data_IF_446974420577
#
_entry.id   IF_446974420577
#
_cell.length_a   1.000
_cell.length_b   1.000
_cell.length_c   1.000
_cell.angle_alpha   90.00
_cell.angle_beta   90.00
_cell.angle_gamma   90.00
#
_symmetry.space_group_name_H-M   'P 1'
#
loop_
_entity.id
_entity.type
_entity.pdbx_description
1 polymer ?
#
# COMPACT_ATOMS: atom_id res chain seq x y z
N UNK A 1 11.31 0.15 0.07
CA UNK A 1 10.55 1.36 -0.61
C UNK A 1 9.03 0.85 -0.04
N UNK A 2 8.06 1.56 0.20
CA UNK A 2 6.95 0.85 0.82
C UNK A 2 5.60 1.28 0.11
N UNK A 3 4.56 0.75 -0.03
CA UNK A 3 3.65 1.60 -0.75
C UNK A 3 1.89 1.15 -0.46
N UNK A 4 1.13 2.31 -0.31
CA UNK A 4 0.49 2.13 0.42
C UNK A 4 -0.98 1.99 -0.83
N UNK A 5 -2.24 1.19 -1.08
CA UNK A 5 -3.15 1.62 -1.57
C UNK A 5 -4.11 1.28 -1.58
N UNK A 6 -4.99 2.02 -1.79
CA UNK A 6 -6.55 1.44 -1.73
C UNK A 6 -7.06 0.65 -2.99
N UNK A 7 -7.45 -0.33 -2.75
CA UNK A 7 -7.91 -1.22 -4.10
C UNK A 7 -9.68 -1.69 -4.11
N UNK A 8 -10.28 -1.73 -5.28
CA UNK A 8 -11.44 -1.87 -5.32
C UNK A 8 -11.61 -2.77 -6.58
N UNK A 9 -13.23 -3.32 -7.12
CA UNK A 9 -13.17 -4.09 -8.21
C UNK A 9 -12.29 -3.61 -9.46
N UNK A 10 -12.30 -2.33 -9.85
CA UNK A 10 -12.09 -1.96 -11.10
C UNK A 10 -11.03 -0.41 -11.07
N UNK A 11 -10.23 -0.36 -9.55
CA UNK A 11 -9.02 0.73 -9.23
C UNK A 11 -8.64 0.06 -8.35
N UNK A 12 -7.02 0.57 -8.62
CA UNK A 12 -5.91 0.19 -7.90
C UNK A 12 -5.24 1.92 -7.76
N UNK A 13 -5.49 2.47 -6.36
CA UNK A 13 -4.83 3.87 -6.37
C UNK A 13 -3.77 4.39 -5.37
N UNK A 14 -2.96 4.71 -5.74
CA UNK A 14 -1.66 5.12 -4.96
C UNK A 14 -1.88 5.98 -3.98
N UNK A 15 -1.18 5.92 -3.26
CA UNK A 15 -1.09 7.47 -1.89
C UNK A 15 0.41 7.11 -2.03
N UNK A 16 0.76 8.76 -2.47
CA UNK A 16 1.72 8.73 -2.81
C UNK A 16 2.82 9.69 -1.54
N UNK A 17 4.19 9.84 -1.56
CA UNK A 17 4.45 10.70 -0.68
C UNK A 17 3.79 12.09 0.19
N UNK A 18 2.85 12.42 -0.75
CA UNK A 18 2.32 13.87 -0.20
C UNK A 18 0.49 13.54 0.14
N UNK A 19 0.55 12.14 0.24
CA UNK A 19 -0.82 11.76 1.03
C UNK A 19 -0.70 11.46 2.45
N UNK A 20 -1.07 11.39 3.34
CA UNK A 20 -1.39 11.68 4.59
C UNK A 20 -0.95 10.50 5.39
N UNK A 21 -1.16 9.16 4.33
CA UNK A 21 -0.32 7.84 5.28
C UNK A 21 0.63 7.52 4.82
N UNK A 22 0.86 8.44 3.52
CA UNK A 22 2.59 8.23 3.19
C UNK A 22 3.60 9.11 3.59
N UNK A 23 3.07 10.31 3.64
CA UNK A 23 3.96 11.22 4.83
C UNK A 23 4.00 10.71 6.33
N UNK A 24 2.90 9.85 6.80
CA UNK A 24 2.67 9.54 8.10
C UNK A 24 4.12 8.24 8.19
N UNK A 25 3.93 7.71 7.30
CA UNK A 25 5.21 6.39 6.75
C UNK A 25 6.29 6.34 6.79
N UNK A 26 6.58 8.11 6.10
CA UNK A 26 7.86 8.60 6.36
C UNK A 26 8.51 9.22 7.03
N UNK A 27 7.41 9.94 7.88
CA UNK A 27 7.81 10.14 9.11
C UNK A 27 8.42 9.11 10.09
N UNK A 28 7.85 7.92 9.79
CA UNK A 28 8.32 6.59 10.69
C UNK A 28 9.51 6.25 10.00
N UNK A 29 10.11 7.02 8.91
CA UNK A 29 11.88 6.23 8.60
C UNK A 29 11.34 5.42 7.45
N UNK A 30 10.24 5.13 6.67
CA UNK A 30 10.38 4.27 5.59
C UNK A 30 10.33 5.01 4.38
N UNK A 31 10.40 4.65 3.49
CA UNK A 31 10.66 5.72 2.02
C UNK A 31 9.39 5.11 1.35
N UNK A 32 8.22 6.02 0.99
CA UNK A 32 7.46 5.65 0.18
C UNK A 32 7.87 5.71 -1.64
N UNK A 33 7.29 4.43 -2.07
CA UNK A 33 7.65 4.37 -3.63
C UNK A 33 7.56 5.04 -4.52
N UNK A 34 6.69 6.40 -4.24
CA UNK A 34 6.30 7.61 -5.32
C UNK A 34 6.36 8.52 -4.79
N UNK A 35 7.35 9.56 -5.15
CA UNK A 35 7.63 10.69 -4.52
C UNK A 35 6.91 11.66 -5.67
N UNK A 36 5.97 12.37 -5.50
CA UNK A 36 4.96 12.97 -6.14
C UNK A 36 4.14 13.98 -5.15
N UNK A 37 3.88 15.36 -6.11
CA UNK A 37 3.48 16.63 -5.41
C UNK A 37 1.37 16.16 -4.86
N UNK A 38 0.95 15.23 -6.25
CA UNK A 38 -0.24 14.78 -6.15
C UNK A 38 -0.05 13.72 -5.20
N UNK A 39 -1.62 14.13 -4.15
CA UNK A 39 -1.28 13.04 -2.73
C UNK A 39 -1.88 11.42 -3.65
N UNK A 40 -2.20 11.18 -4.73
CA UNK A 40 -3.04 10.24 -5.27
C UNK A 40 -2.68 9.68 -6.36
N UNK A 41 -2.25 8.73 -7.21
CA UNK A 41 -1.78 8.27 -9.01
C UNK A 41 -2.77 6.86 -8.90
N UNK A 42 -3.76 6.80 -9.82
CA UNK A 42 -4.44 5.52 -10.23
C UNK A 42 -3.09 5.32 -10.98
N UNK A 43 -3.37 3.82 -10.77
CA UNK A 43 -2.36 2.48 -11.75
C UNK A 43 -3.22 1.32 -11.90
N UNK A 44 -2.38 0.73 -12.91
CA UNK A 44 -2.23 -0.52 -14.04
C UNK A 44 -1.64 -1.69 -13.34
N UNK A 45 -0.99 -3.09 -13.35
CA UNK A 45 -0.37 -3.91 -12.83
C UNK A 45 1.04 -3.52 -13.95
N UNK A 46 1.11 -2.93 -15.02
CA UNK A 46 2.13 -2.63 -15.52
C UNK A 46 3.20 -1.68 -14.94
N UNK A 47 2.19 -0.57 -14.74
CA UNK A 47 3.29 0.69 -14.15
C UNK A 47 3.53 0.20 -12.29
N UNK A 48 2.83 -0.51 -11.64
CA UNK A 48 3.37 -1.18 -10.34
C UNK A 48 4.42 -2.14 -10.56
N UNK A 49 4.37 -2.70 -11.19
CA UNK A 49 5.76 -3.66 -11.62
C UNK A 49 7.01 -2.82 -12.14
N UNK A 50 6.77 -1.49 -13.00
CA UNK A 50 8.19 -0.31 -12.96
C UNK A 50 8.10 0.45 -11.93
N UNK A 51 7.46 0.26 -10.85
CA UNK A 51 7.63 0.89 -8.99
C UNK A 51 8.48 -0.35 -8.44
N UNK A 52 7.90 -1.60 -8.34
CA UNK A 52 8.12 -2.80 -7.83
C UNK A 52 8.56 -2.32 -6.72
N UNK A 53 7.72 -2.34 -5.36
CA UNK A 53 7.64 -1.98 -3.81
C UNK A 53 8.15 -2.80 -3.11
N UNK A 54 9.39 -2.88 -2.41
CA UNK A 54 9.37 -3.71 -1.60
C UNK A 54 8.23 -4.13 -0.43
N UNK A 55 7.30 -3.44 0.16
CA UNK A 55 6.32 -4.00 0.22
C UNK A 55 5.61 -3.12 -0.32
N UNK A 56 4.15 -3.95 -0.30
CA UNK A 56 3.12 -3.67 -0.34
C UNK A 56 1.79 -3.48 0.71
N UNK A 57 1.51 -2.96 0.91
CA UNK A 57 0.26 -2.44 2.28
C UNK A 57 -1.26 -2.28 1.27
N UNK A 58 -1.88 -3.05 1.73
CA UNK A 58 -3.00 -3.08 0.53
C UNK A 58 -4.42 -2.80 1.34
N UNK A 59 -5.16 -1.44 1.13
CA UNK A 59 -6.73 -1.31 2.23
C UNK A 59 -7.81 -1.96 1.05
N UNK A 60 -7.88 -3.28 1.33
CA UNK A 60 -9.03 -3.73 0.24
C UNK A 60 -10.25 -3.42 0.75
N UNK A 61 -11.15 -2.66 -0.15
CA UNK A 61 -12.69 -2.60 -0.30
C UNK A 61 -13.53 -4.50 -0.23
N UNK A 62 -14.64 -4.29 0.87
CA UNK A 62 -14.99 -5.48 0.36
C UNK A 62 -15.51 -6.01 -1.06
N UNK A 63 -15.53 -6.93 -1.08
CA UNK A 63 -16.35 -7.95 -2.11
C UNK A 63 -14.88 -8.35 -3.38
N UNK A 64 -15.17 -8.59 -4.31
CA UNK A 64 -13.69 -8.66 -5.46
C UNK A 64 -13.01 -7.28 -5.54
N UNK A 65 -11.86 -7.82 -5.58
CA UNK A 65 -10.85 -7.17 -5.95
C UNK A 65 -9.99 -7.02 -6.77
N UNK A 66 -9.62 -6.24 -7.98
CA UNK A 66 -8.82 -5.96 -8.91
C UNK A 66 -7.43 -6.78 -8.97
N UNK A 67 -6.78 -7.15 -7.40
CA UNK A 67 -5.87 -7.85 -7.27
C UNK A 67 -5.95 -9.38 -7.18
N UNK A 68 -7.19 -9.85 -6.80
CA UNK A 68 -7.79 -11.36 -7.12
C UNK A 68 -7.67 -11.27 -8.86
N UNK A 69 -7.77 -10.75 -9.91
CA UNK A 69 -7.61 -11.17 -11.31
C UNK A 69 -6.16 -10.57 -11.09
N UNK A 70 -5.59 -10.28 -10.21
CA UNK A 70 -3.92 -10.19 -10.86
C UNK A 70 -2.88 -11.43 -10.19
N UNK A 71 -3.75 -11.98 -9.23
CA UNK A 71 -2.96 -13.08 -8.51
C UNK A 71 -2.35 -14.25 -9.64
N UNK A 72 -3.11 -14.51 -10.63
CA UNK A 72 -2.53 -15.17 -11.30
C UNK A 72 -1.39 -14.75 -12.52
N UNK A 73 -1.21 -13.47 -12.71
CA UNK A 73 -0.09 -13.14 -13.73
C UNK A 73 0.89 -12.99 -13.41
N UNK A 74 1.69 -13.46 -14.27
CA UNK A 74 3.19 -13.61 -13.79
C UNK A 74 3.59 -12.21 -13.64
N UNK A 75 3.04 -11.03 -13.97
CA UNK A 75 3.86 -9.81 -13.98
C UNK A 75 3.42 -9.73 -12.20
N UNK A 76 2.54 -10.10 -11.75
CA UNK A 76 1.88 -10.19 -10.13
C UNK A 76 3.04 -10.59 -9.35
N UNK A 77 3.22 -12.17 -9.69
CA UNK A 77 3.87 -13.12 -9.17
C UNK A 77 5.53 -12.75 -9.41
N UNK A 78 5.55 -12.13 -10.16
CA UNK A 78 7.06 -11.50 -10.27
C UNK A 78 7.97 -10.16 -9.85
N UNK A 79 6.69 -9.94 -8.58
CA UNK A 79 6.76 -8.17 -8.36
C UNK A 79 7.50 -9.14 -6.73
N UNK A 80 8.50 -7.96 -6.52
CA UNK A 80 9.15 -8.32 -5.01
C UNK A 80 9.05 -8.51 -3.90
N UNK A 81 7.95 -7.24 -3.63
CA UNK A 81 7.26 -7.46 -2.51
C UNK A 81 6.31 -8.94 -2.45
N UNK A 82 5.57 -9.04 -3.53
CA UNK A 82 5.02 -10.41 -3.96
C UNK A 82 5.42 -11.87 -3.11
N UNK A 83 6.90 -11.79 -4.03
CA UNK A 83 7.84 -13.26 -3.84
C UNK A 83 8.79 -13.71 -2.49
N UNK A 84 8.80 -11.79 -1.82
CA UNK A 84 9.08 -11.72 -0.21
C UNK A 84 8.07 -11.97 0.47
N UNK A 85 6.45 -12.35 0.56
CA UNK A 85 5.79 -12.48 1.27
C UNK A 85 5.33 -10.86 2.27
N UNK A 86 5.75 -9.81 1.18
CA UNK A 86 5.83 -8.56 1.93
C UNK A 86 4.76 -7.62 1.06
N UNK A 87 3.31 -8.62 1.82
CA UNK A 87 2.14 -8.35 0.88
C UNK A 87 0.97 -8.35 2.27
N UNK A 88 0.64 -7.12 2.75
CA UNK A 88 -0.19 -7.00 3.78
C UNK A 88 -1.18 -6.33 3.63
N UNK A 89 -2.05 -7.22 4.21
CA UNK A 89 -3.58 -6.51 4.25
C UNK A 89 -4.03 -5.13 5.05
N UNK A 90 -4.16 -4.57 5.16
CA UNK A 90 -4.63 -3.26 6.37
C UNK A 90 -6.23 -3.20 6.60
N UNK A 91 -6.85 -2.62 7.61
CA UNK A 91 -7.98 -1.91 7.95
C UNK A 91 -7.93 -0.94 7.06
N UNK A 92 -9.15 -0.97 6.19
CA UNK A 92 -8.86 0.24 5.26
C UNK A 92 -9.69 1.51 5.82
N UNK A 93 -10.82 1.75 6.93
CA UNK A 93 -10.98 2.45 7.78
C UNK A 93 -10.18 3.31 8.70
N UNK A 94 -9.63 2.72 9.30
CA UNK A 94 -8.40 2.87 9.95
C UNK A 94 -7.74 3.50 9.03
N UNK A 95 -7.12 3.07 7.67
CA UNK A 95 -5.57 3.82 7.12
C UNK A 95 -6.22 4.76 5.89
N UNK A 96 -7.71 4.81 5.78
CA UNK A 96 -8.17 5.54 4.49
C UNK A 96 -9.11 6.87 4.50
N UNK A 97 -10.11 6.95 6.41
CA UNK A 97 -10.75 7.56 6.87
C UNK A 97 -10.47 8.46 7.99
N UNK A 98 -9.75 7.81 8.98
CA UNK A 98 -9.19 8.21 10.43
C UNK A 98 -8.10 9.04 10.10
N UNK A 99 -7.65 10.32 10.55
CA UNK A 99 -6.78 11.02 10.30
C UNK A 99 -6.32 11.93 11.81
N UNK A 100 -7.09 11.40 12.56
CA UNK A 100 -6.73 11.81 14.36
C UNK A 100 -5.10 11.27 14.95
N UNK A 101 -4.58 11.96 15.44
CA UNK A 101 -3.74 11.42 16.73
C UNK A 101 -3.40 9.71 16.79
N UNK A 102 -4.71 9.28 17.61
CA UNK A 102 -5.00 8.11 17.60
C UNK A 102 -4.91 7.05 16.81
N UNK A 103 -5.45 7.47 15.93
CA UNK A 103 -5.22 7.04 14.56
C UNK A 103 -4.15 6.49 13.83
N UNK A 104 -3.67 7.69 13.54
CA UNK A 104 -1.83 7.65 13.62
C UNK A 104 -1.03 7.21 14.42
N UNK A 105 -0.96 6.80 15.68
CA UNK A 105 -0.48 5.79 16.56
C UNK A 105 -0.83 4.24 16.10
N UNK A 106 -2.53 4.16 16.04
CA UNK A 106 -2.59 2.74 15.55
C UNK A 106 -2.29 2.21 14.37
N UNK A 107 -1.68 2.87 13.55
CA UNK A 107 -1.37 2.99 11.78
C UNK A 107 0.18 2.46 11.75
N UNK A 108 0.69 3.66 12.67
CA UNK A 108 2.23 3.07 13.14
C UNK A 108 2.67 1.95 14.11
N UNK A 109 1.55 1.34 15.16
CA UNK A 109 1.71 0.05 15.73
C UNK A 109 1.55 -1.22 14.45
N UNK A 110 0.66 -0.71 13.82
CA UNK A 110 0.00 -1.86 12.99
C UNK A 110 1.52 -1.94 11.76
N UNK A 111 1.93 -0.78 11.10
CA UNK A 111 2.94 -1.07 10.41
C UNK A 111 4.35 -1.70 11.35
N UNK A 112 4.48 -1.05 12.59
CA UNK A 112 5.88 -1.64 13.20
C UNK A 112 5.51 -3.33 13.29
N UNK A 113 4.22 -3.71 13.23
CA UNK A 113 3.96 -5.27 13.58
C UNK A 113 3.91 -6.33 12.46
N UNK A 114 4.05 -5.30 11.25
CA UNK A 114 4.03 -6.48 9.74
C UNK A 114 5.52 -5.99 9.37
N UNK A 115 6.17 -5.15 10.10
CA UNK A 115 7.48 -4.92 9.46
C UNK A 115 8.43 -5.90 10.75
N UNK A 116 8.07 -6.12 11.83
CA UNK A 116 8.78 -6.99 12.81
C UNK A 116 8.05 -8.22 12.80
N UNK A 117 7.46 -8.83 11.74
CA UNK A 117 7.13 -10.51 11.95
C UNK A 117 8.20 -10.77 11.06
N UNK A 118 9.58 -10.98 11.20
CA UNK A 118 10.55 -11.90 10.87
C UNK A 118 11.18 -12.95 11.98
#
# INVERSE_FOLDING_TARGET
RVLFRSVRDTSFQAHTSSSYDGELLERMGLKNAIQQEQPHAEMNLEQLVEIDPDILLLANNEGKLLTDEWKDNPLWKNLKAVKKGQVYSVDRDLWTRYRGVVSAEAIAKDTLKMLDEK
#
